data_IF_048850197192
#
_entry.id   IF_048850197192
#
_cell.length_a   1.000
_cell.length_b   1.000
_cell.length_c   1.000
_cell.angle_alpha   90.00
_cell.angle_beta   90.00
_cell.angle_gamma   90.00
#
_symmetry.space_group_name_H-M   'P 1'
#
loop_
_entity.id
_entity.type
_entity.pdbx_description
1 polymer ?
#
# COMPACT_ATOMS: atom_id res chain seq x y z
N UNK A 1 -32.56 10.77 17.92
CA UNK A 1 -32.36 10.60 16.42
C UNK A 1 -30.50 10.81 16.10
N UNK A 2 -29.64 9.33 16.12
CA UNK A 2 -28.37 9.13 15.85
C UNK A 2 -27.63 9.19 14.60
N UNK A 3 -27.11 9.34 14.20
CA UNK A 3 -26.11 8.90 12.54
C UNK A 3 -24.53 8.54 13.03
N UNK A 4 -24.34 8.05 12.92
CA UNK A 4 -23.03 7.30 12.70
C UNK A 4 -22.33 6.98 11.13
N UNK A 5 -21.11 7.60 11.21
CA UNK A 5 -20.06 7.41 10.26
C UNK A 5 -18.94 6.30 10.34
N UNK A 6 -18.61 5.33 10.04
CA UNK A 6 -17.31 4.66 10.49
C UNK A 6 -16.71 4.55 9.13
N UNK A 7 -15.23 4.92 8.76
CA UNK A 7 -14.25 4.12 8.30
C UNK A 7 -13.76 3.01 8.76
N UNK A 8 -13.44 1.89 7.96
CA UNK A 8 -14.04 0.62 8.00
C UNK A 8 -12.79 0.47 8.39
N UNK A 9 -11.58 0.65 8.01
CA UNK A 9 -10.34 0.69 8.27
C UNK A 9 -9.66 1.22 9.21
N UNK A 10 -10.79 0.69 10.51
CA UNK A 10 -10.18 1.00 12.14
C UNK A 10 -10.06 2.49 12.19
N UNK A 11 -11.00 3.02 11.58
CA UNK A 11 -11.02 4.59 11.71
C UNK A 11 -10.18 5.27 11.28
N UNK A 12 -9.77 4.88 9.84
CA UNK A 12 -8.57 5.59 9.81
C UNK A 12 -8.75 6.12 8.01
N UNK A 13 -8.41 7.04 7.22
CA UNK A 13 -8.74 7.51 5.93
C UNK A 13 -7.04 7.68 5.46
N UNK A 14 -7.03 6.64 4.05
CA UNK A 14 -5.25 7.05 3.81
C UNK A 14 -5.87 7.82 2.25
N UNK A 15 -4.72 8.61 2.30
CA UNK A 15 -4.96 9.61 1.01
C UNK A 15 -4.48 8.70 -0.28
N UNK A 16 -5.09 9.36 -1.42
CA UNK A 16 -4.88 8.33 -2.69
C UNK A 16 -5.48 6.80 -3.03
N UNK A 17 -6.41 6.93 -1.67
CA UNK A 17 -7.05 4.87 -1.68
C UNK A 17 -8.60 5.45 -1.61
N UNK A 18 -9.11 3.96 -1.92
CA UNK A 18 -10.59 4.17 -2.01
C UNK A 18 -11.37 3.67 -0.63
N UNK A 19 -11.37 4.19 0.10
CA UNK A 19 -11.29 3.67 1.50
C UNK A 19 -12.96 3.36 1.62
N UNK A 20 -13.41 2.12 1.94
CA UNK A 20 -14.62 2.35 2.39
C UNK A 20 -15.07 2.38 3.76
N UNK A 21 -16.78 3.36 3.62
CA UNK A 21 -17.20 4.04 4.21
C UNK A 21 -18.42 3.15 4.55
N UNK A 22 -19.15 3.41 6.12
CA UNK A 22 -20.38 2.84 6.34
C UNK A 22 -21.31 3.83 6.92
N UNK A 23 -22.48 4.19 6.60
CA UNK A 23 -23.30 5.02 7.23
C UNK A 23 -24.27 4.37 7.69
N UNK A 24 -24.96 5.15 8.68
CA UNK A 24 -26.20 4.63 9.07
C UNK A 24 -26.59 5.87 9.97
N UNK A 25 -28.27 5.97 10.17
CA UNK A 25 -29.28 6.69 11.02
C UNK A 25 -30.37 5.77 11.61
N UNK A 26 -30.44 6.18 12.87
CA UNK A 26 -31.44 5.50 13.31
C UNK A 26 -32.68 5.67 13.16
N UNK A 27 -33.38 4.66 12.98
CA UNK A 27 -34.81 5.19 12.51
C UNK A 27 -35.40 5.04 10.90
N UNK A 28 -33.89 5.17 10.26
CA UNK A 28 -34.08 5.77 8.92
C UNK A 28 -33.84 4.84 7.76
N UNK A 29 -34.52 4.38 6.80
CA UNK A 29 -34.24 3.29 5.92
C UNK A 29 -33.00 3.83 4.85
N UNK A 30 -31.81 2.21 4.86
CA UNK A 30 -30.21 2.99 4.16
C UNK A 30 -30.27 3.97 3.06
N UNK A 31 -31.67 3.57 2.09
CA UNK A 31 -31.81 3.95 0.73
C UNK A 31 -31.87 5.91 1.02
N UNK A 32 -32.31 6.21 2.41
CA UNK A 32 -32.94 7.63 2.49
C UNK A 32 -31.80 8.51 3.65
N UNK A 33 -30.34 7.51 3.68
CA UNK A 33 -29.51 8.00 3.99
C UNK A 33 -28.55 8.84 3.22
N UNK A 34 -28.28 10.05 3.33
CA UNK A 34 -27.15 10.05 1.86
C UNK A 34 -26.15 10.74 2.92
N UNK A 35 -24.84 10.87 2.29
CA UNK A 35 -23.44 11.09 2.22
C UNK A 35 -22.78 12.20 1.71
N UNK A 36 -22.37 13.31 2.19
CA UNK A 36 -21.34 13.67 1.23
C UNK A 36 -19.97 13.96 2.03
N UNK A 37 -19.31 14.84 1.25
CA UNK A 37 -17.79 15.05 2.05
C UNK A 37 -17.41 15.94 1.09
N UNK A 38 -16.66 17.24 2.22
CA UNK A 38 -15.62 18.16 2.00
C UNK A 38 -13.79 17.01 2.48
N UNK A 39 -12.94 17.54 1.02
CA UNK A 39 -11.54 17.37 1.20
C UNK A 39 -10.96 16.33 0.28
N UNK A 40 -11.98 15.82 -0.72
CA UNK A 40 -11.96 14.37 -1.51
C UNK A 40 -13.17 14.43 -1.97
N UNK A 41 -13.00 12.79 -2.81
CA UNK A 41 -14.22 12.32 -3.69
C UNK A 41 -15.13 11.56 -3.26
N UNK A 42 -16.42 11.20 -3.77
CA UNK A 42 -17.04 10.23 -2.32
C UNK A 42 -17.71 9.21 -3.94
N UNK A 43 -17.89 8.42 -4.16
CA UNK A 43 -18.61 7.34 -4.18
C UNK A 43 -19.37 6.75 -3.71
N UNK A 44 -21.22 6.18 -3.61
CA UNK A 44 -21.67 5.25 -3.05
C UNK A 44 -21.68 4.12 -4.19
N UNK A 45 -21.98 2.78 -2.97
CA UNK A 45 -22.08 1.80 -3.44
C UNK A 45 -23.39 1.20 -2.72
N UNK A 46 -24.34 1.81 -2.54
CA UNK A 46 -25.27 1.51 -1.97
C UNK A 46 -25.30 0.69 -0.83
N UNK A 47 -26.99 0.77 0.01
CA UNK A 47 -27.19 0.87 1.03
C UNK A 47 -26.15 1.01 2.32
N UNK A 48 -26.04 2.72 2.01
CA UNK A 48 -25.09 3.36 3.35
C UNK A 48 -23.67 2.72 2.86
N UNK A 49 -23.12 2.23 1.74
CA UNK A 49 -21.47 1.76 1.86
C UNK A 49 -21.51 2.81 0.74
N UNK A 50 -20.06 3.50 1.15
CA UNK A 50 -19.34 4.46 -0.01
C UNK A 50 -17.46 4.19 0.20
N UNK A 51 -17.03 4.56 -1.12
CA UNK A 51 -15.87 4.85 -0.83
C UNK A 51 -15.57 5.92 -0.70
N UNK A 52 -14.41 6.47 -0.23
CA UNK A 52 -13.99 7.94 0.42
C UNK A 52 -12.36 8.27 0.02
N UNK A 53 -12.27 9.21 -1.37
CA UNK A 53 -10.96 8.96 -1.84
C UNK A 53 -10.41 10.85 -1.28
N UNK A 54 -9.67 10.45 0.26
CA UNK A 54 -8.91 12.44 -0.07
C UNK A 54 -7.98 12.29 -0.57
N UNK A 55 -8.01 14.12 -1.02
CA UNK A 55 -7.22 14.74 -1.34
C UNK A 55 -5.39 14.54 -1.44
N UNK A 56 -5.50 14.70 -0.20
CA UNK A 56 -4.08 14.92 0.16
C UNK A 56 -3.91 14.55 1.93
N UNK A 57 -2.35 14.08 2.03
CA UNK A 57 -2.12 13.61 2.90
C UNK A 57 -1.83 15.08 4.40
N UNK A 58 -1.94 14.55 5.72
CA UNK A 58 -2.58 15.76 6.79
C UNK A 58 -3.29 16.75 6.81
N UNK A 59 -4.49 16.64 5.79
CA UNK A 59 -6.04 17.52 5.83
C UNK A 59 -6.66 16.81 6.80
N UNK A 60 -7.94 17.30 6.90
CA UNK A 60 -8.88 17.06 7.14
C UNK A 60 -10.22 16.69 6.32
N UNK A 61 -11.11 15.78 6.48
CA UNK A 61 -12.20 15.63 5.54
C UNK A 61 -13.14 15.51 6.21
N UNK A 62 -14.59 16.09 6.15
CA UNK A 62 -15.84 16.35 6.88
C UNK A 62 -16.61 15.59 6.42
N UNK A 63 -17.23 14.56 7.12
CA UNK A 63 -18.22 14.08 6.32
C UNK A 63 -19.81 14.15 6.74
N UNK A 64 -20.82 14.68 6.17
CA UNK A 64 -22.12 15.37 6.44
C UNK A 64 -23.14 14.22 6.26
N UNK A 65 -23.55 13.76 7.12
CA UNK A 65 -24.94 12.93 6.95
C UNK A 65 -26.19 13.43 6.79
N UNK A 66 -27.17 13.26 5.90
CA UNK A 66 -28.40 13.92 5.67
C UNK A 66 -29.46 12.35 5.84
N UNK A 67 -30.69 12.42 6.08
CA UNK A 67 -31.56 11.78 5.67
C UNK A 67 -33.29 12.59 5.40
N UNK A 68 -33.59 12.04 4.56
CA UNK A 68 -35.12 12.10 3.89
C UNK A 68 -36.21 11.67 5.51
N UNK A 69 -36.22 12.16 6.11
CA UNK A 69 -37.77 12.19 7.09
C UNK A 69 -38.96 13.05 6.66
N UNK A 70 -40.42 12.45 6.43
CA UNK A 70 -41.72 13.18 5.64
C UNK A 70 -41.17 13.49 4.37
N UNK A 71 -40.37 13.53 3.49
CA UNK A 71 -40.05 14.07 2.68
C UNK A 71 -38.91 15.68 2.76
N UNK A 72 -38.84 15.60 3.53
CA UNK A 72 -37.43 16.58 3.73
C UNK A 72 -36.04 15.82 4.41
N UNK A 73 -35.66 16.90 3.96
CA UNK A 73 -33.84 16.44 4.24
C UNK A 73 -33.39 17.26 5.60
N UNK A 74 -32.81 16.45 6.02
CA UNK A 74 -32.48 16.77 7.68
C UNK A 74 -30.93 16.15 7.46
N UNK A 75 -29.99 17.42 7.93
CA UNK A 75 -28.68 17.42 8.66
C UNK A 75 -28.57 16.27 9.56
N UNK A 76 -28.28 15.36 10.13
CA UNK A 76 -28.41 13.96 10.77
C UNK A 76 -27.30 14.09 11.64
N UNK A 77 -25.68 14.88 11.06
CA UNK A 77 -24.33 14.90 11.99
C UNK A 77 -23.79 14.93 10.97
N UNK A 78 -22.33 15.76 11.49
CA UNK A 78 -21.18 15.77 10.80
C UNK A 78 -19.69 14.83 11.70
N UNK A 79 -19.06 14.47 10.35
CA UNK A 79 -18.20 14.17 11.15
C UNK A 79 -16.37 14.54 10.89
N UNK A 80 -15.79 14.85 11.06
CA UNK A 80 -14.54 15.07 10.64
C UNK A 80 -12.89 14.24 11.12
N UNK A 81 -12.24 13.57 10.12
CA UNK A 81 -11.45 12.39 10.12
C UNK A 81 -9.69 13.09 9.24
N UNK A 82 -8.93 12.99 10.06
CA UNK A 82 -7.68 13.18 9.34
C UNK A 82 -7.39 12.32 8.35
N UNK A 83 -6.55 12.76 7.68
CA UNK A 83 -6.09 12.01 6.37
C UNK A 83 -4.57 11.50 6.55
N UNK A 84 -4.32 10.16 6.70
CA UNK A 84 -3.45 9.70 6.81
C UNK A 84 -2.36 9.27 5.32
N UNK A 85 -0.85 9.09 5.23
CA UNK A 85 -0.40 8.45 4.38
C UNK A 85 -0.31 7.03 4.46
N UNK A 86 -0.37 5.87 3.46
CA UNK A 86 -0.28 4.87 3.69
C UNK A 86 0.39 3.97 4.57
N UNK A 87 0.61 3.35 5.11
CA UNK A 87 1.56 1.91 5.99
C UNK A 87 3.13 2.16 4.66
N UNK A 88 3.98 1.82 5.53
CA UNK A 88 4.83 1.55 4.54
C UNK A 88 4.99 0.18 3.87
N UNK A 89 5.17 -0.43 2.67
CA UNK A 89 4.90 -1.44 1.84
C UNK A 89 5.87 -2.41 2.16
N UNK A 90 6.01 -3.50 2.27
CA UNK A 90 7.20 -4.84 2.03
C UNK A 90 7.63 -5.19 0.82
N UNK A 91 9.18 -4.88 0.40
CA UNK A 91 9.88 -5.29 -0.80
C UNK A 91 9.68 -6.64 -0.32
N UNK A 92 9.77 -7.54 -1.66
CA UNK A 92 9.69 -8.74 -1.71
C UNK A 92 10.74 -8.84 -3.40
N UNK A 93 10.84 -10.04 -3.74
CA UNK A 93 11.18 -10.78 -4.51
C UNK A 93 10.47 -11.27 -5.69
N UNK A 94 9.80 -10.83 -7.18
CA UNK A 94 8.72 -11.63 -7.49
C UNK A 94 8.91 -12.85 -8.20
N UNK A 95 8.19 -14.03 -7.58
CA UNK A 95 8.61 -15.32 -8.05
C UNK A 95 7.22 -16.00 -8.67
N UNK A 96 6.95 -15.26 -9.77
CA UNK A 96 5.50 -15.29 -10.42
C UNK A 96 4.85 -15.08 -9.60
N UNK A 97 3.41 -15.84 -8.62
CA UNK A 97 2.86 -15.37 -8.40
C UNK A 97 2.78 -15.00 -6.75
N UNK A 98 4.10 -15.24 -6.21
CA UNK A 98 4.71 -15.66 -5.06
C UNK A 98 5.58 -14.51 -4.86
N UNK A 99 5.54 -14.02 -3.46
CA UNK A 99 5.94 -12.78 -2.40
C UNK A 99 7.34 -13.49 -2.12
N UNK A 100 8.28 -13.55 -2.34
CA UNK A 100 9.59 -13.78 -1.44
C UNK A 100 10.04 -12.29 -0.26
N UNK A 101 9.88 -12.48 1.35
CA UNK A 101 10.40 -11.51 1.66
C UNK A 101 11.64 -11.48 2.25
N UNK A 102 12.29 -12.43 1.75
CA UNK A 102 13.71 -12.61 2.77
C UNK A 102 13.80 -13.95 3.27
N UNK A 103 15.13 -14.77 3.29
CA UNK A 103 15.56 -16.06 3.66
C UNK A 103 16.27 -16.72 2.42
N UNK A 104 16.27 -17.91 2.48
CA UNK A 104 16.86 -19.15 1.96
C UNK A 104 16.07 -19.20 0.59
N UNK A 105 16.46 -19.08 -0.52
CA UNK A 105 15.80 -19.36 -2.06
C UNK A 105 16.93 -20.02 -2.79
N UNK A 106 15.98 -20.91 -3.43
CA UNK A 106 17.04 -21.98 -4.43
C UNK A 106 17.79 -21.09 -5.44
N UNK A 107 18.56 -20.90 -5.74
CA UNK A 107 19.18 -20.55 -6.54
C UNK A 107 18.80 -20.51 -8.45
N UNK A 108 17.68 -21.89 -8.61
CA UNK A 108 17.45 -20.91 -10.11
C UNK A 108 15.92 -20.56 -9.48
N UNK A 109 15.23 -20.59 -8.75
CA UNK A 109 14.28 -19.26 -8.05
C UNK A 109 14.75 -18.47 -8.32
N UNK A 110 16.26 -17.84 -8.39
CA UNK A 110 16.68 -16.30 -8.00
C UNK A 110 16.90 -16.19 -9.19
N UNK A 111 17.20 -17.03 -10.34
CA UNK A 111 17.45 -16.56 -11.58
C UNK A 111 16.56 -16.21 -11.93
N UNK A 112 15.31 -17.01 -11.86
CA UNK A 112 14.05 -17.26 -13.01
C UNK A 112 13.38 -15.39 -12.24
N UNK A 113 14.14 -14.94 -11.41
CA UNK A 113 12.99 -13.86 -10.96
C UNK A 113 13.54 -12.65 -11.78
N UNK A 114 12.67 -11.99 -12.30
CA UNK A 114 13.04 -10.84 -13.25
C UNK A 114 12.59 -9.52 -12.54
N UNK A 115 12.47 -9.60 -11.16
CA UNK A 115 12.45 -8.28 -10.78
C UNK A 115 12.46 -8.33 -9.40
N UNK A 116 11.85 -7.57 -8.54
CA UNK A 116 11.62 -6.83 -7.15
C UNK A 116 9.79 -5.78 -7.23
N UNK A 117 8.99 -6.57 -6.86
CA UNK A 117 7.83 -5.25 -5.89
C UNK A 117 8.06 -5.04 -4.51
N UNK A 118 6.58 -4.28 -4.37
CA UNK A 118 6.76 -3.82 -2.98
C UNK A 118 4.66 -3.45 -3.03
N UNK A 119 4.22 -4.11 -1.51
CA UNK A 119 3.17 -3.88 -1.44
C UNK A 119 2.78 -4.21 0.24
N UNK A 120 1.27 -3.52 0.31
CA UNK A 120 1.13 -3.36 1.54
C UNK A 120 0.35 -4.68 1.46
N UNK A 121 0.74 -5.88 2.78
CA UNK A 121 -0.15 -7.20 2.28
C UNK A 121 -0.55 -7.83 3.47
N UNK A 122 -0.86 -6.92 4.76
CA UNK A 122 -0.86 -7.59 5.95
C UNK A 122 -1.78 -7.92 6.65
N UNK A 123 -2.68 -8.12 5.34
CA UNK A 123 -3.81 -9.44 5.98
C UNK A 123 -5.30 -8.12 5.82
N UNK A 124 -5.25 -7.04 6.05
CA UNK A 124 -6.05 -5.69 6.06
C UNK A 124 -5.75 -5.16 5.08
N UNK A 125 -4.82 -4.95 4.51
CA UNK A 125 -5.15 -4.30 3.40
C UNK A 125 -3.60 -4.74 1.86
N UNK A 126 -4.71 -4.67 0.87
CA UNK A 126 -3.40 -5.40 0.02
C UNK A 126 -3.65 -3.92 -1.39
N UNK A 127 -2.65 -3.56 -1.06
CA UNK A 127 -2.42 -2.32 -2.07
C UNK A 127 -0.98 -2.46 -2.62
N UNK A 128 -0.54 -2.97 -3.89
CA UNK A 128 0.55 -2.72 -4.73
C UNK A 128 1.25 -1.03 -4.66
N UNK A 129 2.82 -1.05 -4.60
CA UNK A 129 3.34 0.08 -4.89
C UNK A 129 4.12 -0.25 -6.28
N UNK A 130 4.87 0.99 -6.73
CA UNK A 130 5.74 0.86 -7.93
C UNK A 130 6.73 0.86 -7.35
N UNK A 131 7.66 0.42 -7.97
CA UNK A 131 9.17 0.51 -7.57
C UNK A 131 9.67 1.48 -8.39
N UNK A 132 10.42 2.52 -8.45
CA UNK A 132 11.40 3.46 -8.94
C UNK A 132 12.24 3.20 -9.29
N UNK A 133 13.42 2.54 -8.50
CA UNK A 133 14.85 2.29 -8.26
C UNK A 133 15.12 1.40 -6.95
N UNK A 134 16.11 0.47 -7.11
CA UNK A 134 16.21 -0.31 -5.66
C UNK A 134 18.10 -0.37 -6.08
N UNK A 135 18.96 -1.31 -5.27
CA UNK A 135 20.20 -1.26 -4.91
C UNK A 135 20.14 -3.31 -4.70
N UNK A 136 21.21 -3.81 -5.57
CA UNK A 136 21.67 -5.05 -4.86
C UNK A 136 22.68 -4.95 -4.68
N UNK A 137 23.26 -5.69 -3.41
CA UNK A 137 24.12 -5.38 -2.86
C UNK A 137 25.11 -6.78 -2.48
N UNK A 138 26.25 -7.40 -3.50
CA UNK A 138 26.98 -8.48 -3.20
C UNK A 138 27.93 -7.95 -2.41
N UNK A 139 29.08 -9.36 -2.50
CA UNK A 139 29.98 -9.11 -1.69
C UNK A 139 31.60 -9.38 -2.13
N UNK A 140 32.50 -8.82 -2.54
CA UNK A 140 33.81 -9.80 -2.86
C UNK A 140 34.39 -10.49 -2.22
N UNK A 141 35.48 -11.75 -2.83
CA UNK A 141 36.05 -11.93 -1.88
C UNK A 141 36.41 -11.92 -0.49
N UNK A 142 37.04 -10.57 -0.14
CA UNK A 142 37.35 -9.85 0.67
C UNK A 142 36.33 -9.30 2.04
N UNK A 143 34.97 -9.44 1.08
CA UNK A 143 33.90 -9.14 2.16
C UNK A 143 33.52 -7.93 1.97
N UNK A 144 34.26 -7.29 1.00
CA UNK A 144 33.60 -5.68 0.44
C UNK A 144 32.32 -5.51 -0.09
N UNK A 145 31.49 -4.93 0.06
CA UNK A 145 30.04 -4.61 -0.37
C UNK A 145 30.20 -4.01 -1.83
N UNK A 146 29.94 -4.56 -2.91
CA UNK A 146 29.59 -4.23 -4.41
C UNK A 146 28.48 -3.99 -4.61
N UNK A 147 27.84 -2.44 -4.18
CA UNK A 147 26.50 -2.61 -4.51
C UNK A 147 26.20 -2.09 -6.01
N UNK A 148 24.93 -2.55 -6.75
CA UNK A 148 24.55 -2.46 -8.21
C UNK A 148 23.07 -1.84 -7.86
N UNK A 149 23.14 -0.75 -8.77
CA UNK A 149 21.58 -0.39 -9.10
C UNK A 149 21.01 -1.12 -9.98
N UNK A 150 19.74 -0.62 -9.35
CA UNK A 150 18.90 -0.57 -11.09
C UNK A 150 17.32 0.45 -10.88
N UNK A 151 17.47 0.59 -12.11
CA UNK A 151 16.46 2.33 -12.64
C UNK A 151 15.08 1.45 -12.87
N UNK A 152 14.60 0.79 -12.22
CA UNK A 152 13.14 0.32 -12.16
C UNK A 152 12.90 -0.67 -11.35
N UNK A 153 12.00 -1.77 -11.30
CA UNK A 153 12.25 -3.25 -10.89
C UNK A 153 12.43 -4.48 -11.37
N UNK A 154 13.26 -4.04 -12.60
CA UNK A 154 13.72 -5.27 -12.68
C UNK A 154 15.21 -5.53 -12.50
N UNK A 155 15.67 -6.69 -12.51
CA UNK A 155 17.48 -6.87 -12.46
C UNK A 155 17.91 -6.80 -13.66
N UNK A 156 19.12 -6.13 -13.43
CA UNK A 156 19.90 -5.57 -14.60
C UNK A 156 20.92 -6.75 -14.67
N UNK A 157 21.29 -6.77 -16.10
CA UNK A 157 21.99 -7.55 -16.24
C UNK A 157 23.35 -8.07 -15.58
N UNK A 158 24.01 -6.76 -14.86
CA UNK A 158 25.19 -7.06 -13.94
C UNK A 158 24.56 -6.85 -12.96
N UNK A 159 23.55 -7.32 -12.25
CA UNK A 159 22.73 -7.96 -10.90
C UNK A 159 22.72 -9.48 -11.35
N UNK A 160 22.50 -9.85 -12.28
CA UNK A 160 22.07 -11.41 -12.96
C UNK A 160 23.07 -11.96 -13.02
N UNK A 161 24.66 -11.12 -13.79
CA UNK A 161 25.63 -11.95 -13.51
C UNK A 161 26.33 -12.11 -12.61
N UNK A 162 26.21 -11.29 -11.22
CA UNK A 162 26.49 -11.42 -9.63
C UNK A 162 25.57 -12.56 -9.37
N UNK A 163 24.71 -12.98 -9.37
CA UNK A 163 23.81 -13.42 -8.91
C UNK A 163 23.99 -15.43 -9.30
N UNK A 164 24.56 -15.26 -10.42
CA UNK A 164 24.88 -16.48 -11.29
C UNK A 164 26.13 -17.18 -10.87
N UNK A 165 27.32 -16.17 -10.39
CA UNK A 165 28.44 -16.41 -9.12
C UNK A 165 27.95 -17.22 -7.71
N UNK A 166 26.96 -16.96 -7.29
CA UNK A 166 27.13 -16.91 -6.22
C UNK A 166 26.37 -18.66 -5.88
N UNK A 167 27.28 -18.70 -4.61
CA UNK A 167 27.34 -19.89 -4.39
C UNK A 167 26.90 -20.31 -3.62
N UNK A 168 26.12 -21.65 -3.23
CA UNK A 168 25.01 -22.15 -1.73
C UNK A 168 25.68 -21.88 -0.23
N UNK A 169 25.07 -21.02 0.41
CA UNK A 169 25.25 -20.33 1.69
C UNK A 169 25.64 -18.90 1.51
N UNK A 170 26.45 -18.09 0.32
CA UNK A 170 26.39 -16.91 0.05
C UNK A 170 25.01 -15.89 0.16
N UNK A 171 25.39 -15.01 0.00
CA UNK A 171 23.92 -13.98 0.32
C UNK A 171 24.55 -12.37 -0.62
N UNK A 172 22.92 -11.98 -0.73
CA UNK A 172 23.19 -10.75 -1.52
C UNK A 172 21.48 -10.18 -0.61
N UNK A 173 21.93 -8.68 -0.79
CA UNK A 173 20.79 -8.13 -0.17
C UNK A 173 20.22 -7.13 -1.53
N UNK A 174 19.21 -7.05 -1.33
CA UNK A 174 18.25 -5.68 -2.07
C UNK A 174 17.57 -4.72 -0.95
N UNK A 175 18.08 -3.54 -1.37
CA UNK A 175 18.40 -2.57 -0.57
C UNK A 175 17.69 -1.40 -0.73
N UNK A 176 17.69 -0.07 -0.45
CA UNK A 176 17.54 1.43 -0.65
C UNK A 176 16.55 1.12 -1.94
N UNK A 177 15.57 0.62 -1.62
CA UNK A 177 14.21 0.72 -2.47
C UNK A 177 13.51 1.59 -2.63
N UNK A 178 13.49 2.31 -3.66
CA UNK A 178 12.34 3.80 -3.53
C UNK A 178 11.19 3.19 -4.37
N UNK A 179 10.18 3.93 -3.63
CA UNK A 179 8.75 3.56 -4.39
C UNK A 179 8.10 4.38 -4.33
N UNK A 180 6.62 4.29 -5.34
CA UNK A 180 5.30 5.31 -4.65
C UNK A 180 4.34 4.26 -4.41
N UNK A 181 3.45 4.90 -3.98
CA UNK A 181 2.16 4.68 -3.84
C UNK A 181 0.83 4.98 -4.23
N UNK A 182 -0.15 4.41 -4.18
CA UNK A 182 -1.40 5.28 -4.22
C UNK A 182 -1.30 7.08 -3.70
N UNK A 183 -0.95 7.00 -2.56
CA UNK A 183 -0.78 8.47 -2.06
C UNK A 183 -0.25 9.31 -2.60
N UNK A 184 1.01 9.43 -3.81
CA UNK A 184 1.44 9.69 -4.58
C UNK A 184 3.09 9.98 -3.47
N UNK A 185 2.85 9.58 -2.81
CA UNK A 185 4.29 9.81 -1.81
C UNK A 185 5.59 8.59 -2.67
N UNK A 186 6.46 9.65 -2.61
CA UNK A 186 8.01 8.83 -3.00
C UNK A 186 8.54 8.12 -1.46
N UNK A 187 8.85 7.00 -1.60
CA UNK A 187 9.62 6.94 -0.07
C UNK A 187 10.56 5.56 -0.78
N UNK A 188 11.87 5.36 0.50
CA UNK A 188 12.42 4.91 0.47
C UNK A 188 12.79 3.68 1.61
N UNK A 189 12.34 2.61 1.32
CA UNK A 189 12.53 1.47 2.48
C UNK A 189 13.41 1.26 3.20
N UNK A 190 13.08 1.06 4.30
CA UNK A 190 14.69 1.38 5.74
C UNK A 190 15.05 -0.74 5.22
N UNK A 191 14.07 -1.28 5.20
CA UNK A 191 14.38 -2.91 5.40
C UNK A 191 14.48 -3.84 4.05
N UNK A 192 16.41 -4.18 4.59
CA UNK A 192 16.72 -4.86 3.04
C UNK A 192 15.69 -5.91 3.15
N UNK A 193 15.96 -6.65 2.38
CA UNK A 193 15.99 -8.12 2.09
C UNK A 193 16.71 -8.77 1.81
N UNK A 194 16.79 -9.85 2.48
CA UNK A 194 18.18 -10.64 2.38
C UNK A 194 17.61 -11.89 1.63
N UNK A 195 18.47 -12.08 0.70
CA UNK A 195 18.57 -13.76 0.15
C UNK A 195 19.89 -14.62 0.28
N UNK A 196 19.17 -16.08 0.37
CA UNK A 196 20.81 -16.59 0.83
C UNK A 196 20.66 -17.85 -0.06
N UNK A 197 21.46 -17.75 -0.97
CA UNK A 197 21.10 -18.97 -1.96
C UNK A 197 21.41 -20.20 -1.53
N UNK A 198 20.39 -21.14 -1.71
CA UNK A 198 20.42 -21.99 -1.23
C UNK A 198 20.73 -23.58 -2.15
#
# INVERSE_FOLDING_TARGET
>A
TGATVAADLMNVLYAGFNNPISVSASGIAPDKVHLSMTGGSLTSQGKGHYTARPASVGSNVTFTVTGEVNGKTQKMGTYTFKVRKLPDPTAYIALGNDRFKGGRLAKGSVLGAAGIGAAIDDGLLDIPFRVLSFESVFFDRMGNARPENSDGANFTENQRNLMRSLRRGQRFYVSRVVVVGPDGLRRTLPQPVEIIVN
#
